data_IF_895375098727
#
_entry.id   IF_895375098727
#
_cell.length_a   1.000
_cell.length_b   1.000
_cell.length_c   1.000
_cell.angle_alpha   90.00
_cell.angle_beta   90.00
_cell.angle_gamma   90.00
#
_symmetry.space_group_name_H-M   'P 1'
#
loop_
_entity.id
_entity.type
_entity.pdbx_description
1 polymer ?
#
# COMPACT_ATOMS: atom_id res chain seq x y z
N UNK A 1 4.83 18.52 6.81
CA UNK A 1 3.55 18.16 7.36
C UNK A 1 2.72 18.04 6.21
N UNK A 2 1.92 16.97 6.00
CA UNK A 2 1.09 16.72 4.70
C UNK A 2 -0.31 17.70 5.56
N UNK A 3 -0.77 18.30 4.03
CA UNK A 3 -2.38 19.26 4.45
C UNK A 3 -3.38 17.88 4.80
N UNK A 4 -4.70 18.80 5.50
CA UNK A 4 -5.48 17.86 5.67
C UNK A 4 -5.66 17.44 4.71
N UNK A 5 -6.25 18.17 3.32
CA UNK A 5 -6.77 17.80 2.20
C UNK A 5 -6.25 17.38 1.54
N UNK A 6 -4.74 16.86 1.29
CA UNK A 6 -4.17 15.62 0.88
C UNK A 6 -3.85 14.78 1.61
N UNK A 7 -4.35 14.34 3.44
CA UNK A 7 -4.23 13.23 3.80
C UNK A 7 -5.02 12.30 3.67
N UNK A 8 -5.07 10.98 4.19
CA UNK A 8 -6.13 9.91 3.96
C UNK A 8 -5.96 9.52 5.39
N UNK A 9 -7.29 8.59 6.13
CA UNK A 9 -7.55 8.12 7.07
C UNK A 9 -7.06 6.75 6.92
N UNK A 10 -6.24 6.34 8.38
CA UNK A 10 -5.63 4.95 8.12
C UNK A 10 -6.56 4.50 9.53
N UNK A 11 -7.12 3.87 9.59
CA UNK A 11 -8.39 3.13 10.08
C UNK A 11 -7.65 1.39 10.71
N UNK A 12 -7.58 0.98 11.91
CA UNK A 12 -7.84 -0.26 12.98
C UNK A 12 -8.64 -0.29 13.77
N UNK A 13 -8.95 -1.13 13.79
CA UNK A 13 -10.66 -1.96 14.57
C UNK A 13 -10.03 -2.78 15.42
N UNK A 14 -9.89 -3.07 16.62
CA UNK A 14 -9.42 -3.54 17.83
C UNK A 14 -10.56 -3.69 19.04
N UNK A 15 -10.83 -4.74 19.70
CA UNK A 15 -11.72 -4.44 20.92
C UNK A 15 -13.27 -3.98 20.50
N UNK A 16 -13.98 -3.72 19.44
CA UNK A 16 -14.74 -3.12 19.25
C UNK A 16 -14.78 -1.59 19.16
N UNK A 17 -13.64 -0.89 19.13
CA UNK A 17 -13.08 -0.09 19.00
C UNK A 17 -12.36 0.49 17.74
N UNK A 18 -12.41 1.73 17.45
CA UNK A 18 -11.97 2.67 16.28
C UNK A 18 -10.38 3.71 16.40
N UNK A 19 -9.61 2.76 15.64
CA UNK A 19 -8.73 3.81 15.75
C UNK A 19 -7.99 4.47 14.63
N UNK A 20 -8.02 6.44 14.55
CA UNK A 20 -7.60 6.77 12.76
C UNK A 20 -6.66 7.42 13.09
N UNK A 21 -5.78 7.49 12.37
CA UNK A 21 -4.88 8.65 11.61
C UNK A 21 -4.75 9.33 10.41
N UNK A 22 -4.22 10.19 10.38
CA UNK A 22 -4.31 11.23 9.01
C UNK A 22 -3.21 11.40 8.44
N UNK A 23 -2.78 10.38 7.68
CA UNK A 23 -1.40 10.21 6.94
C UNK A 23 -1.53 10.52 5.15
N UNK A 24 -0.27 11.16 4.75
CA UNK A 24 0.17 11.01 3.42
C UNK A 24 0.23 9.95 2.66
N UNK A 25 -0.77 9.03 1.62
CA UNK A 25 -1.37 8.24 0.93
C UNK A 25 0.03 8.06 0.50
N UNK A 26 0.80 8.55 -0.47
CA UNK A 26 2.63 8.11 -0.64
C UNK A 26 3.41 7.49 0.57
N UNK A 27 3.57 8.39 1.45
CA UNK A 27 4.22 7.89 2.73
C UNK A 27 3.67 6.57 3.78
N UNK A 28 2.02 6.04 3.46
CA UNK A 28 1.75 5.13 3.80
C UNK A 28 1.94 3.92 3.04
N UNK A 29 1.81 4.06 1.75
CA UNK A 29 2.41 3.14 0.58
C UNK A 29 3.67 2.97 0.82
N UNK A 30 4.56 3.73 0.84
CA UNK A 30 6.35 3.69 1.32
C UNK A 30 6.47 2.82 2.43
N UNK A 31 5.83 3.51 3.42
CA UNK A 31 6.17 2.19 4.84
C UNK A 31 5.70 0.70 4.47
N UNK A 32 4.32 0.54 3.91
CA UNK A 32 4.19 -0.69 3.94
C UNK A 32 4.58 -1.46 2.94
N UNK A 33 5.47 -0.84 1.75
CA UNK A 33 6.71 -1.33 0.94
C UNK A 33 7.91 -1.51 1.91
N UNK A 34 7.82 -1.40 2.92
CA UNK A 34 9.00 -1.74 3.87
C UNK A 34 10.35 -0.31 4.41
N UNK A 35 10.22 0.68 3.52
CA UNK A 35 10.93 1.75 3.75
C UNK A 35 10.89 3.03 4.89
N UNK A 36 11.63 3.53 5.35
CA UNK A 36 11.29 4.47 6.52
C UNK A 36 11.09 5.79 6.12
N UNK A 37 10.36 6.36 6.68
CA UNK A 37 9.62 7.08 6.42
C UNK A 37 9.84 8.29 7.74
N UNK A 38 9.19 9.68 6.97
CA UNK A 38 9.38 11.00 8.12
C UNK A 38 7.87 11.28 8.87
N UNK A 39 7.95 10.71 10.03
CA UNK A 39 6.80 10.93 10.82
C UNK A 39 6.01 12.12 10.58
N UNK A 40 6.73 13.38 10.72
CA UNK A 40 6.63 14.73 11.30
C UNK A 40 6.10 14.98 9.65
N UNK A 41 6.31 14.64 8.85
CA UNK A 41 6.39 15.36 6.99
C UNK A 41 4.97 14.23 6.52
N UNK A 42 5.14 12.90 7.08
CA UNK A 42 3.63 12.19 6.94
C UNK A 42 2.46 12.13 7.29
N UNK A 43 2.90 12.73 8.92
CA UNK A 43 1.51 12.83 9.49
C UNK A 43 0.66 14.39 9.92
N UNK A 44 -0.50 14.38 9.18
CA UNK A 44 -1.24 15.59 9.02
C UNK A 44 -1.58 16.22 10.22
N UNK A 45 -1.99 15.24 11.22
CA UNK A 45 -2.32 16.06 12.90
C UNK A 45 -2.08 15.18 13.89
N UNK A 46 -1.16 15.16 14.29
CA UNK A 46 -0.76 14.61 15.46
C UNK A 46 -1.90 14.01 16.02
N UNK A 47 -1.75 12.92 16.90
CA UNK A 47 -2.80 11.96 17.36
C UNK A 47 -3.13 10.83 16.78
N UNK A 48 -4.48 9.95 17.55
CA UNK A 48 -4.94 9.29 17.41
C UNK A 48 -6.72 9.30 17.45
N UNK A 49 -7.21 9.13 16.83
CA UNK A 49 -8.87 9.43 16.13
C UNK A 49 -9.68 8.33 16.44
N UNK A 50 -10.58 8.23 17.29
CA UNK A 50 -11.87 7.59 17.67
C UNK A 50 -12.59 7.63 15.91
N UNK A 51 -13.18 9.04 16.13
CA UNK A 51 -13.57 9.51 14.19
C UNK A 51 -13.07 10.51 13.80
N UNK A 52 -12.01 10.59 13.17
CA UNK A 52 -11.16 11.62 12.55
C UNK A 52 -11.96 12.83 11.88
N UNK A 53 -12.95 12.38 11.13
CA UNK A 53 -13.72 13.10 10.07
C UNK A 53 -14.72 14.48 11.18
N UNK A 54 -14.85 13.71 12.54
CA UNK A 54 -15.63 14.19 13.26
C UNK A 54 -14.60 15.18 13.97
N UNK A 55 -13.42 14.71 14.61
CA UNK A 55 -12.60 15.51 15.16
C UNK A 55 -12.56 14.72 16.62
N UNK A 56 -13.06 13.57 16.89
CA UNK A 56 -13.55 13.16 17.95
C UNK A 56 -11.67 12.03 18.12
N UNK A 57 -11.18 12.60 19.29
CA UNK A 57 -9.75 11.56 19.55
C UNK A 57 -10.29 10.70 20.46
N UNK A 58 -9.34 10.11 20.36
CA UNK A 58 -9.41 8.36 21.05
C UNK A 58 -9.13 8.56 22.38
N UNK A 59 -9.74 8.30 23.54
CA UNK A 59 -9.14 7.84 24.48
C UNK A 59 -8.11 7.76 24.95
N UNK A 60 -6.93 8.04 25.71
CA UNK A 60 -5.40 7.26 26.03
C UNK A 60 -5.68 6.50 26.99
N UNK A 61 -6.53 5.86 27.56
CA UNK A 61 -7.07 4.68 27.80
C UNK A 61 -7.25 3.82 26.94
N UNK A 62 -7.91 3.97 26.11
CA UNK A 62 -8.58 2.83 24.99
C UNK A 62 -7.26 2.84 24.20
N UNK A 63 -6.88 3.74 23.78
CA UNK A 63 -5.48 3.93 23.06
C UNK A 63 -4.27 2.46 23.71
N UNK A 64 -4.20 2.79 25.08
CA UNK A 64 -3.12 2.07 26.12
C UNK A 64 -3.84 0.35 25.58
N UNK A 65 -5.02 0.41 26.36
CA UNK A 65 -5.59 -0.80 26.35
C UNK A 65 -5.23 -1.75 24.83
N UNK A 66 -5.24 -0.68 23.66
CA UNK A 66 -5.45 -1.40 22.23
C UNK A 66 -3.65 -1.58 22.00
N UNK A 67 -3.06 -0.96 22.24
CA UNK A 67 -1.80 -0.84 21.47
C UNK A 67 -0.68 -1.15 22.62
N UNK A 68 -0.41 -1.14 24.40
CA UNK A 68 -0.18 -1.32 25.13
C UNK A 68 1.15 -0.08 25.31
N UNK A 69 0.77 0.95 24.66
CA UNK A 69 1.40 2.00 25.06
C UNK A 69 0.93 3.33 24.36
N UNK A 70 0.88 4.51 24.65
CA UNK A 70 0.65 5.87 23.83
C UNK A 70 1.51 6.92 23.62
N UNK A 71 2.82 5.97 23.31
CA UNK A 71 4.03 6.36 22.02
C UNK A 71 3.17 6.77 20.28
N UNK A 72 3.03 8.08 19.98
CA UNK A 72 2.61 7.92 18.73
C UNK A 72 2.86 7.06 17.50
N UNK A 73 4.36 7.27 17.31
CA UNK A 73 5.17 6.59 16.05
C UNK A 73 4.75 4.99 16.38
N UNK A 74 4.48 4.52 17.32
CA UNK A 74 4.36 3.27 17.61
C UNK A 74 2.95 2.86 17.52
N UNK A 75 1.95 3.28 17.63
CA UNK A 75 0.56 3.60 17.11
C UNK A 75 0.35 3.78 16.13
N UNK A 76 1.18 4.53 15.17
CA UNK A 76 1.26 4.79 14.07
C UNK A 76 1.60 3.95 12.71
N UNK A 77 2.72 3.20 13.28
CA UNK A 77 3.11 2.02 12.58
C UNK A 77 2.37 0.32 12.44
N UNK A 78 1.58 0.49 14.14
CA UNK A 78 0.83 -0.63 14.23
C UNK A 78 -0.83 -0.34 13.11
N UNK A 79 -1.13 0.74 13.28
CA UNK A 79 -2.31 1.18 12.41
C UNK A 79 -2.36 1.24 11.02
N UNK A 80 -1.07 1.14 10.48
CA UNK A 80 -0.47 1.08 9.17
C UNK A 80 -0.37 -0.37 8.77
N UNK A 81 0.65 -1.43 9.67
CA UNK A 81 0.52 -2.66 9.28
C UNK A 81 -0.87 -3.16 9.37
N UNK A 82 -1.50 -3.24 10.50
CA UNK A 82 -2.41 -4.10 10.46
C UNK A 82 -3.61 -3.58 9.76
N UNK A 83 -3.69 -1.87 9.92
CA UNK A 83 -5.21 -1.26 9.45
C UNK A 83 -5.34 -1.09 8.15
N UNK A 84 -6.45 -0.19 8.12
CA UNK A 84 -7.03 -0.36 6.20
C UNK A 84 -7.14 0.96 5.93
N UNK A 85 -5.94 1.38 4.86
CA UNK A 85 -5.96 2.94 4.10
C UNK A 85 -6.86 3.02 3.26
N UNK A 86 -7.79 4.38 3.60
CA UNK A 86 -8.80 4.83 3.28
C UNK A 86 -8.81 5.52 2.28
N UNK A 87 -8.62 4.84 0.76
CA UNK A 87 -8.26 5.62 -0.32
C UNK A 87 -9.59 6.21 -1.11
N UNK A 88 -9.74 7.56 -1.55
CA UNK A 88 -10.75 7.62 -2.87
C UNK A 88 -10.63 6.78 -3.99
N UNK A 89 -11.81 6.57 -4.59
CA UNK A 89 -11.47 5.76 -5.95
C UNK A 89 -10.43 6.32 -6.71
N UNK A 90 -10.50 7.87 -6.89
CA UNK A 90 -9.15 8.48 -7.84
C UNK A 90 -8.00 7.96 -7.65
N UNK A 91 -7.59 7.96 -6.11
CA UNK A 91 -6.11 8.05 -5.57
C UNK A 91 -5.77 6.52 -5.50
N UNK A 92 -6.83 5.64 -5.42
CA UNK A 92 -6.67 4.07 -5.26
C UNK A 92 -6.25 3.55 -6.94
N UNK A 93 -7.07 4.24 -8.19
CA UNK A 93 -6.96 4.09 -9.35
C UNK A 93 -5.45 5.24 -9.95
N UNK A 94 -4.88 6.16 -9.68
CA UNK A 94 -4.06 6.92 -9.58
C UNK A 94 -2.65 5.55 -9.13
N UNK A 95 -2.51 5.04 -8.15
CA UNK A 95 -1.70 4.35 -7.30
C UNK A 95 -1.71 3.19 -8.09
N UNK A 96 -2.69 2.06 -8.55
CA UNK A 96 -2.58 0.69 -9.07
C UNK A 96 -2.33 1.29 -10.15
N UNK A 97 -2.55 2.20 -11.14
CA UNK A 97 -2.02 2.75 -12.34
C UNK A 97 -0.12 2.64 -12.30
N UNK A 98 0.07 3.39 -11.72
CA UNK A 98 1.63 3.43 -10.97
C UNK A 98 2.30 2.40 -10.79
N UNK A 99 1.70 1.31 -9.83
CA UNK A 99 2.28 0.01 -9.26
C UNK A 99 2.09 -0.63 -10.55
N UNK A 100 1.25 -0.65 -11.61
CA UNK A 100 1.25 -1.59 -12.58
C UNK A 100 2.29 -1.62 -13.35
N UNK A 101 2.59 0.00 -13.48
CA UNK A 101 3.73 0.16 -14.50
C UNK A 101 5.22 -0.19 -14.07
N UNK A 102 5.36 0.12 -12.45
CA UNK A 102 6.36 -0.82 -12.08
C UNK A 102 6.77 -2.30 -12.10
N UNK A 103 5.41 -2.48 -12.11
CA UNK A 103 5.97 -3.86 -11.71
C UNK A 103 6.08 -4.44 -13.55
N UNK A 104 5.52 -3.92 -14.38
CA UNK A 104 5.69 -4.37 -15.71
C UNK A 104 6.97 -3.73 -15.87
N UNK A 105 7.67 -2.79 -15.60
CA UNK A 105 9.44 -2.49 -16.03
C UNK A 105 10.23 -3.75 -15.14
N UNK A 106 9.50 -4.00 -13.68
CA UNK A 106 10.36 -5.11 -13.26
C UNK A 106 10.24 -6.42 -13.49
N UNK A 107 9.24 -6.71 -14.40
CA UNK A 107 9.09 -8.19 -15.06
C UNK A 107 10.22 -8.06 -16.87
N UNK A 108 10.29 -6.66 -17.25
CA UNK A 108 10.76 -6.47 -18.24
C UNK A 108 12.01 -6.46 -17.97
N UNK A 109 12.54 -5.86 -16.97
CA UNK A 109 14.12 -5.71 -16.67
C UNK A 109 14.83 -6.95 -16.43
N UNK A 110 13.43 -8.42 -15.53
CA UNK A 110 14.30 -9.27 -14.80
C UNK A 110 13.79 -10.57 -15.59
N UNK A 111 12.63 -10.68 -16.97
CA UNK A 111 12.30 -11.60 -17.28
C UNK A 111 12.66 -11.33 -18.65
N UNK A 112 12.86 -12.99 -19.26
CA UNK A 112 13.13 -12.97 -20.78
C UNK A 112 12.09 -14.02 -21.47
N UNK A 113 11.98 -14.03 -22.46
CA UNK A 113 11.07 -15.03 -22.77
C UNK A 113 12.34 -15.91 -23.76
N UNK A 114 11.87 -16.89 -23.21
CA UNK A 114 13.05 -18.12 -23.26
C UNK A 114 12.72 -19.32 -25.23
N UNK A 115 11.92 -18.63 -25.72
CA UNK A 115 11.75 -19.26 -27.04
C UNK A 115 12.28 -18.05 -28.28
N UNK A 116 12.80 -16.54 -27.50
CA UNK A 116 14.02 -15.81 -28.61
C UNK A 116 15.22 -15.65 -27.87
N UNK A 117 15.22 -15.64 -26.44
CA UNK A 117 16.34 -15.25 -25.36
C UNK A 117 16.63 -13.97 -25.00
N UNK A 118 15.32 -12.57 -25.98
CA UNK A 118 15.29 -11.93 -25.41
C UNK A 118 14.04 -11.09 -24.75
N UNK A 119 14.02 -9.76 -23.62
CA UNK A 119 13.05 -9.40 -23.50
C UNK A 119 11.47 -9.67 -24.03
N UNK A 120 10.64 -9.71 -23.01
CA UNK A 120 9.16 -9.44 -23.49
C UNK A 120 9.22 -7.66 -23.68
N UNK A 121 8.42 -7.32 -24.89
CA UNK A 121 7.72 -6.09 -24.94
C UNK A 121 6.73 -5.74 -23.50
N UNK A 122 7.14 -4.15 -23.31
CA UNK A 122 6.17 -3.81 -22.04
C UNK A 122 4.61 -4.09 -22.40
N UNK A 123 4.06 -4.26 -23.57
CA UNK A 123 2.49 -4.49 -23.72
C UNK A 123 2.21 -5.77 -23.71
N UNK A 124 3.17 -7.05 -24.08
CA UNK A 124 3.01 -8.17 -23.85
C UNK A 124 2.77 -8.53 -22.50
N UNK A 125 3.72 -8.17 -21.21
CA UNK A 125 3.36 -8.70 -20.36
C UNK A 125 2.12 -7.50 -19.40
N UNK A 126 1.67 -6.56 -19.96
CA UNK A 126 0.32 -5.71 -19.39
C UNK A 126 -0.54 -6.32 -20.33
N UNK A 127 -0.49 -7.10 -21.19
CA UNK A 127 -1.78 -7.85 -21.64
C UNK A 127 -1.75 -9.43 -21.08
N UNK A 128 -1.02 -9.98 -20.43
CA UNK A 128 -1.06 -11.13 -19.62
C UNK A 128 -1.59 -11.21 -18.26
N UNK A 129 -1.03 -9.92 -17.64
CA UNK A 129 -1.53 -8.91 -16.13
C UNK A 129 -3.02 -9.38 -16.58
N UNK A 130 -3.43 -8.71 -17.50
CA UNK A 130 -4.85 -8.33 -17.54
C UNK A 130 -5.66 -9.29 -18.07
N UNK A 131 -4.99 -10.80 -18.84
CA UNK A 131 -5.87 -11.97 -19.20
C UNK A 131 -5.75 -13.09 -18.04
N UNK A 132 -4.24 -12.69 -17.01
CA UNK A 132 -4.57 -13.50 -15.67
C UNK A 132 -5.50 -12.99 -15.06
N UNK A 133 -6.48 -11.90 -14.57
CA UNK A 133 -7.11 -10.90 -14.26
C UNK A 133 -6.48 -10.80 -13.03
N UNK A 134 -5.13 -10.14 -13.13
CA UNK A 134 -4.07 -10.11 -11.54
C UNK A 134 -5.05 -8.83 -11.12
N UNK A 135 -5.42 -8.45 -9.56
CA UNK A 135 -5.61 -7.23 -9.34
C UNK A 135 -4.32 -6.89 -8.44
N UNK A 136 -4.02 -5.64 -8.89
CA UNK A 136 -2.58 -4.58 -8.15
C UNK A 136 -3.23 -4.34 -7.21
N UNK A 137 -2.07 -4.61 -6.18
CA UNK A 137 -2.77 -3.86 -4.93
C UNK A 137 -1.23 -2.82 -4.89
N UNK A 138 -2.23 -1.67 -4.53
CA UNK A 138 -1.76 0.09 -4.25
C UNK A 138 -0.29 -0.17 -3.29
N UNK A 139 -0.57 -0.87 -2.28
CA UNK A 139 0.24 -0.79 -1.40
C UNK A 139 1.06 -1.87 -0.68
N UNK A 140 1.07 -2.64 -1.62
CA UNK A 140 1.65 -4.12 -1.25
C UNK A 140 2.85 -3.94 -2.10
N UNK A 141 4.10 -4.47 -1.65
CA UNK A 141 5.79 -4.18 -2.31
C UNK A 141 5.82 -5.01 -3.67
N UNK A 142 6.34 -4.45 -4.52
CA UNK A 142 5.95 -4.73 -6.17
C UNK A 142 6.81 -6.60 -6.22
N UNK A 143 7.80 -6.64 -5.11
CA UNK A 143 8.75 -7.90 -5.63
C UNK A 143 7.68 -9.39 -4.61
N UNK A 144 6.55 -8.92 -3.81
CA UNK A 144 5.49 -10.37 -3.48
C UNK A 144 4.77 -10.32 -4.75
N UNK A 145 3.89 -8.88 -5.11
CA UNK A 145 2.97 -9.12 -6.18
C UNK A 145 3.77 -9.86 -7.46
N UNK A 146 4.59 -9.90 -7.90
CA UNK A 146 5.54 -10.23 -8.84
C UNK A 146 5.70 -11.95 -8.56
N UNK A 147 6.38 -12.31 -7.69
CA UNK A 147 6.17 -13.72 -7.30
C UNK A 147 4.51 -14.50 -7.41
N UNK A 148 3.42 -13.89 -7.00
CA UNK A 148 2.47 -14.56 -7.41
C UNK A 148 1.76 -13.96 -8.84
N UNK A 149 2.15 -12.71 -9.39
CA UNK A 149 1.99 -13.09 -10.45
C UNK A 149 2.66 -13.65 -11.81
N UNK A 150 3.97 -14.19 -11.31
CA UNK A 150 4.40 -14.90 -12.08
C UNK A 150 3.86 -16.54 -12.22
N UNK A 151 3.50 -16.61 -11.17
CA UNK A 151 2.32 -17.92 -11.16
C UNK A 151 1.11 -17.98 -12.51
N UNK A 152 1.07 -16.93 -12.14
CA UNK A 152 -0.55 -16.69 -13.17
C UNK A 152 -0.12 -16.62 -14.35
N UNK A 153 1.36 -15.86 -14.87
CA UNK A 153 1.61 -15.72 -15.96
C UNK A 153 1.88 -16.71 -16.93
N UNK A 154 2.96 -17.43 -16.36
CA UNK A 154 3.60 -19.00 -16.83
C UNK A 154 2.99 -19.36 -17.61
N UNK A 155 1.59 -20.13 -17.41
CA UNK A 155 0.64 -20.89 -18.20
C UNK A 155 0.10 -20.08 -20.05
N UNK A 156 0.08 -19.01 -19.56
CA UNK A 156 -0.14 -17.73 -20.38
C UNK A 156 0.48 -17.73 -22.03
N UNK A 157 1.84 -16.92 -21.16
CA UNK A 157 3.13 -16.59 -22.26
C UNK A 157 4.46 -17.33 -21.63
N UNK A 158 5.50 -17.56 -22.30
CA UNK A 158 6.52 -18.29 -22.43
C UNK A 158 7.00 -17.15 -21.80
N UNK A 159 7.28 -17.38 -20.38
CA UNK A 159 8.83 -16.30 -19.47
C UNK A 159 9.72 -17.32 -18.82
N UNK A 160 10.95 -16.65 -18.61
CA UNK A 160 11.92 -17.20 -17.51
C UNK A 160 12.55 -16.38 -16.69
N UNK A 161 12.78 -16.19 -15.37
CA UNK A 161 12.89 -14.88 -14.27
C UNK A 161 14.38 -15.37 -14.13
#
# INVERSE_FOLDING_TARGET
>A
MVSLEDAVTARYETGGNRFEILIDPKAAQSYREGDEIDWEEAIAADGVWADSAKGDRAPDILVNDAFGTTELIEIYKKILTEGTIQLTAQQRNEMVDQKKKQIVEHIVANAMNPQTGGPHPPQRIENAIDEARFSVDPMEAIEKQVEKLIKLIKPLIPISF
#
